data_IF_500203397992
#
_entry.id   IF_500203397992
#
_cell.length_a   1.000
_cell.length_b   1.000
_cell.length_c   1.000
_cell.angle_alpha   90.00
_cell.angle_beta   90.00
_cell.angle_gamma   90.00
#
_symmetry.space_group_name_H-M   'P 1'
#
loop_
_entity.id
_entity.type
_entity.pdbx_description
1 polymer ?
#
# COMPACT_ATOMS: atom_id res chain seq x y z
N UNK A 1 36.86 -12.45 55.71
CA UNK A 1 35.56 -11.82 56.74
C UNK A 1 34.87 -10.68 55.93
N UNK A 2 33.35 -11.25 55.65
CA UNK A 2 32.73 -9.61 55.18
C UNK A 2 33.07 -9.83 53.65
N UNK A 3 31.79 -9.41 52.58
CA UNK A 3 30.55 -9.68 52.58
C UNK A 3 29.89 -9.42 51.45
N UNK A 4 29.22 -10.23 50.52
CA UNK A 4 28.90 -9.76 49.08
C UNK A 4 28.21 -8.67 48.81
N UNK A 5 28.30 -7.86 48.00
CA UNK A 5 26.68 -7.46 47.20
C UNK A 5 27.46 -7.00 45.86
N UNK A 6 26.52 -8.13 44.71
CA UNK A 6 26.07 -8.28 43.49
C UNK A 6 25.17 -7.26 42.74
N UNK A 7 25.99 -5.99 42.21
CA UNK A 7 24.30 -5.70 41.60
C UNK A 7 24.88 -5.43 39.90
N UNK A 8 24.63 -6.28 39.16
CA UNK A 8 24.29 -6.10 37.59
C UNK A 8 23.18 -5.46 37.34
N UNK A 9 23.49 -3.97 36.95
CA UNK A 9 22.47 -3.35 36.62
C UNK A 9 22.02 -3.48 34.98
N UNK A 10 21.18 -4.95 34.86
CA UNK A 10 20.62 -5.21 33.36
C UNK A 10 19.66 -4.13 32.97
N UNK A 11 19.71 -2.73 32.20
CA UNK A 11 19.00 -2.20 32.09
C UNK A 11 18.18 -2.58 30.76
N UNK A 12 16.83 -3.67 30.94
CA UNK A 12 15.72 -3.82 29.99
C UNK A 12 15.01 -3.02 29.23
N UNK A 13 15.55 -2.30 28.66
CA UNK A 13 14.76 -1.24 27.52
C UNK A 13 13.64 -2.50 26.65
N UNK A 14 13.00 -3.07 27.70
CA UNK A 14 11.67 -3.25 26.63
C UNK A 14 10.72 -2.40 26.14
N UNK A 15 11.01 -1.50 25.04
CA UNK A 15 10.24 -0.76 24.47
C UNK A 15 8.81 -2.20 24.34
N UNK A 16 8.08 -1.47 25.11
CA UNK A 16 6.14 -2.02 24.89
C UNK A 16 5.98 -1.94 23.75
N UNK A 17 5.93 -2.37 22.94
CA UNK A 17 4.95 -2.25 21.52
C UNK A 17 3.89 -2.51 22.07
N UNK A 18 2.82 -1.67 22.58
CA UNK A 18 1.64 -1.79 23.01
C UNK A 18 0.97 -2.29 21.44
N UNK A 19 0.96 -3.58 20.58
CA UNK A 19 0.13 -3.76 19.71
C UNK A 19 -1.47 -4.06 20.57
N UNK A 20 -1.88 -2.81 19.83
CA UNK A 20 -3.52 -2.40 20.43
C UNK A 20 -3.70 -3.60 19.50
N UNK A 21 -4.48 -4.52 19.45
CA UNK A 21 -4.64 -5.53 18.47
C UNK A 21 -6.85 -5.36 18.44
N UNK A 22 -7.20 -4.33 17.77
CA UNK A 22 -8.66 -3.73 17.85
C UNK A 22 -9.59 -5.03 17.69
N UNK A 23 -10.56 -5.33 18.70
CA UNK A 23 -11.31 -6.37 18.70
C UNK A 23 -12.76 -5.90 17.70
N UNK A 24 -12.78 -6.62 16.87
CA UNK A 24 -14.22 -6.51 15.67
C UNK A 24 -14.19 -5.62 14.93
N UNK A 25 -13.87 -5.37 13.62
CA UNK A 25 -13.65 -4.69 12.93
C UNK A 25 -11.92 -4.53 12.34
N UNK A 26 -11.98 -4.90 11.30
CA UNK A 26 -10.23 -4.35 11.06
C UNK A 26 -10.29 -3.41 10.64
N UNK A 27 -9.92 -2.35 11.46
CA UNK A 27 -9.15 -1.07 11.79
C UNK A 27 -7.83 -0.91 10.38
N UNK A 28 -8.19 0.29 9.28
CA UNK A 28 -7.37 0.28 8.49
C UNK A 28 -5.73 0.61 9.21
N UNK A 29 -5.35 0.37 8.65
CA UNK A 29 -4.08 0.00 8.83
C UNK A 29 -3.00 0.75 7.62
N UNK A 30 -2.27 1.92 7.79
CA UNK A 30 -1.49 1.98 6.58
C UNK A 30 -0.36 1.24 6.16
N UNK A 31 -0.04 1.33 5.12
CA UNK A 31 1.18 0.45 4.67
C UNK A 31 2.50 1.30 5.10
N UNK A 32 3.73 0.92 5.94
CA UNK A 32 4.55 1.14 6.31
C UNK A 32 5.63 2.02 4.85
N UNK A 33 5.51 3.24 4.75
CA UNK A 33 5.97 3.73 3.94
C UNK A 33 7.77 3.81 3.75
N UNK A 34 8.70 3.06 3.06
CA UNK A 34 9.92 3.31 2.84
C UNK A 34 10.46 3.88 1.86
N UNK A 35 11.57 4.14 1.62
CA UNK A 35 12.11 4.84 1.02
C UNK A 35 12.31 4.08 -0.57
N UNK A 36 12.23 3.27 -1.15
CA UNK A 36 11.76 2.40 -2.01
C UNK A 36 10.91 1.96 -2.50
N UNK A 37 9.52 2.39 -1.98
CA UNK A 37 8.30 2.21 -2.41
C UNK A 37 7.90 3.76 -2.83
N UNK A 38 6.74 3.07 -3.69
CA UNK A 38 5.82 4.03 -4.82
C UNK A 38 4.86 3.96 -4.45
N UNK A 39 3.84 5.01 -4.91
CA UNK A 39 2.74 4.62 -5.24
C UNK A 39 1.71 5.34 -6.29
N UNK A 40 1.30 4.11 -7.26
CA UNK A 40 0.50 5.06 -8.09
C UNK A 40 -0.92 3.94 -8.46
N UNK A 41 -1.01 4.24 -9.84
CA UNK A 41 -2.20 3.49 -10.83
C UNK A 41 -1.62 2.34 -11.93
N UNK A 42 -2.39 1.69 -12.09
CA UNK A 42 -1.40 0.99 -13.15
C UNK A 42 -2.38 0.99 -14.50
N UNK A 43 -1.53 1.87 -15.44
CA UNK A 43 -2.85 2.22 -16.75
C UNK A 43 -2.74 0.90 -17.29
N UNK A 44 -1.56 0.17 -17.45
CA UNK A 44 -0.96 -0.71 -18.54
C UNK A 44 -0.56 -1.85 -17.86
N UNK A 45 -0.50 -3.34 -18.27
CA UNK A 45 0.63 -4.12 -18.23
C UNK A 45 1.09 -4.62 -19.92
N UNK A 46 2.31 -4.85 -19.96
CA UNK A 46 2.68 -5.66 -21.11
C UNK A 46 3.35 -7.05 -20.54
N UNK A 47 3.65 -8.17 -21.07
CA UNK A 47 4.48 -9.10 -21.03
C UNK A 47 3.98 -10.70 -21.90
N UNK A 48 4.86 -11.31 -22.03
CA UNK A 48 5.40 -12.37 -22.42
C UNK A 48 6.57 -13.14 -21.81
N UNK A 49 5.81 -14.67 -21.36
CA UNK A 49 6.39 -15.58 -20.76
C UNK A 49 6.73 -15.45 -19.38
N UNK A 50 5.47 -15.29 -19.17
CA UNK A 50 5.91 -14.67 -17.70
C UNK A 50 6.47 -13.60 -17.27
N UNK A 51 7.35 -12.93 -17.56
CA UNK A 51 8.17 -11.81 -17.42
C UNK A 51 7.25 -10.81 -18.07
N UNK A 52 6.37 -9.78 -16.78
CA UNK A 52 5.57 -8.70 -16.88
C UNK A 52 6.56 -7.12 -16.50
N UNK A 53 5.64 -6.05 -17.38
CA UNK A 53 5.86 -4.75 -17.19
C UNK A 53 4.89 -4.37 -16.91
N UNK A 54 4.75 -3.48 -15.52
CA UNK A 54 3.55 -2.28 -15.16
C UNK A 54 4.41 -1.12 -15.55
N UNK A 55 3.02 -0.33 -16.26
CA UNK A 55 3.25 1.41 -16.72
C UNK A 55 2.06 1.64 -15.71
N UNK A 56 3.09 2.45 -15.31
CA UNK A 56 2.52 3.54 -13.68
C UNK A 56 2.59 4.65 -13.92
N UNK A 57 1.28 5.36 -13.24
CA UNK A 57 1.06 6.69 -13.40
C UNK A 57 1.29 6.73 -11.62
N UNK A 58 2.65 7.22 -11.41
CA UNK A 58 3.26 7.21 -10.47
C UNK A 58 2.27 8.88 -9.48
N UNK A 59 1.81 8.48 -8.41
CA UNK A 59 0.81 9.63 -7.64
C UNK A 59 1.89 9.96 -5.97
N UNK A 60 1.91 10.93 -5.29
CA UNK A 60 2.18 11.40 -4.40
C UNK A 60 1.27 11.09 -3.26
N UNK A 61 1.36 9.99 -2.35
CA UNK A 61 0.50 9.42 -1.35
C UNK A 61 0.85 9.92 0.24
N UNK A 62 0.19 11.17 0.67
CA UNK A 62 0.00 11.55 2.28
C UNK A 62 -1.11 11.04 2.83
N UNK A 63 -0.63 10.49 4.55
CA UNK A 63 -1.37 10.15 5.40
C UNK A 63 -1.03 10.95 6.52
N UNK A 64 -2.13 10.83 7.13
CA UNK A 64 -2.16 11.89 8.54
C UNK A 64 -1.50 13.23 8.61
N UNK A 65 -0.63 13.61 9.26
CA UNK A 65 -0.04 15.13 9.57
C UNK A 65 -0.02 15.52 8.12
N UNK A 66 1.12 14.76 7.22
CA UNK A 66 1.45 15.33 6.27
C UNK A 66 0.41 15.73 5.10
N UNK A 67 -0.71 14.36 5.38
CA UNK A 67 -1.85 14.71 4.23
C UNK A 67 -2.44 16.02 5.08
N UNK A 68 -2.61 16.27 6.39
CA UNK A 68 -3.11 17.10 6.47
C UNK A 68 -2.32 19.01 6.18
N UNK A 69 -1.06 18.74 6.43
CA UNK A 69 -0.07 19.69 6.00
C UNK A 69 -0.56 20.28 4.28
N UNK A 70 -0.62 19.08 3.57
CA UNK A 70 -0.59 19.46 2.46
C UNK A 70 -2.19 19.59 1.82
N UNK A 71 -3.21 19.37 2.18
CA UNK A 71 -4.45 19.35 1.70
C UNK A 71 -4.93 20.97 2.45
N UNK A 72 -3.95 21.76 3.82
CA UNK A 72 -4.72 22.99 4.06
C UNK A 72 -3.59 23.95 2.92
N UNK A 73 -2.53 23.35 2.15
CA UNK A 73 -1.74 24.01 1.67
C UNK A 73 -2.46 24.18 -0.13
N UNK A 74 -2.76 23.36 -0.53
CA UNK A 74 -3.80 23.48 -1.61
C UNK A 74 -5.22 23.59 -1.78
N UNK A 75 -6.06 23.42 -0.87
CA UNK A 75 -7.39 23.63 -0.39
C UNK A 75 -7.98 24.58 0.77
N UNK A 76 -7.10 25.87 0.22
CA UNK A 76 -7.27 26.53 1.21
C UNK A 76 -8.71 27.04 1.59
N UNK A 77 -9.81 27.18 0.68
CA UNK A 77 -11.27 27.73 0.93
C UNK A 77 -12.10 26.41 0.95
N UNK A 78 -11.81 25.39 0.82
CA UNK A 78 -12.16 24.03 1.59
C UNK A 78 -13.11 24.53 2.84
N UNK A 79 -12.98 25.08 3.83
CA UNK A 79 -13.46 25.23 5.09
C UNK A 79 -13.21 24.12 5.71
N UNK A 80 -12.49 22.76 5.66
CA UNK A 80 -11.84 22.17 6.21
C UNK A 80 -10.52 22.30 6.92
N UNK A 81 -10.20 21.40 8.12
CA UNK A 81 -9.26 21.51 9.15
C UNK A 81 -7.95 20.47 8.59
N UNK A 82 -8.57 19.52 7.56
CA UNK A 82 -8.08 18.25 7.26
C UNK A 82 -8.97 17.65 6.26
N UNK A 83 -7.69 16.87 5.64
CA UNK A 83 -8.87 15.74 4.37
C UNK A 83 -9.40 14.98 5.13
N UNK A 84 -11.21 14.91 4.49
CA UNK A 84 -11.69 13.85 5.33
C UNK A 84 -11.67 12.42 5.85
N UNK A 85 -10.78 12.01 4.86
CA UNK A 85 -10.84 10.51 5.28
C UNK A 85 -9.24 10.34 5.26
N UNK A 86 -8.25 10.95 5.84
CA UNK A 86 -7.11 11.33 6.64
C UNK A 86 -5.62 10.61 5.63
N UNK A 87 -6.44 10.77 4.32
CA UNK A 87 -5.28 10.82 3.02
C UNK A 87 -5.62 12.00 2.27
N UNK A 88 -4.20 12.17 1.20
CA UNK A 88 -4.14 13.74 0.26
C UNK A 88 -3.42 12.66 -0.70
N UNK A 89 -3.68 12.85 -2.02
CA UNK A 89 -3.61 12.42 -3.54
C UNK A 89 -2.98 13.41 -4.16
N UNK A 90 -1.97 13.41 -4.60
CA UNK A 90 -1.34 14.67 -5.52
C UNK A 90 -0.88 13.89 -7.35
N UNK A 91 -1.36 14.20 -8.41
CA UNK A 91 -0.77 13.68 -9.64
C UNK A 91 -0.55 15.07 -10.37
N UNK A 92 0.53 15.59 -10.31
CA UNK A 92 0.61 16.66 -11.03
C UNK A 92 1.88 16.40 -11.77
N UNK A 93 2.25 14.90 -12.12
CA UNK A 93 3.29 14.45 -12.95
C UNK A 93 2.37 13.30 -13.50
N UNK A 94 1.79 13.07 -14.42
CA UNK A 94 1.17 12.15 -15.18
C UNK A 94 2.32 11.56 -16.34
N UNK A 95 4.17 11.91 -15.76
CA UNK A 95 4.35 10.94 -16.74
C UNK A 95 4.68 8.91 -16.27
N UNK A 96 3.78 8.41 -17.55
CA UNK A 96 4.28 6.85 -17.27
C UNK A 96 5.36 6.38 -16.93
N UNK A 97 6.02 5.90 -16.04
CA UNK A 97 6.58 4.59 -15.96
C UNK A 97 6.37 3.53 -16.00
N UNK A 98 7.13 2.61 -16.85
CA UNK A 98 7.47 1.95 -17.10
C UNK A 98 8.30 0.28 -16.11
N UNK A 99 8.37 -0.43 -15.19
CA UNK A 99 8.70 -0.89 -14.41
C UNK A 99 8.62 -2.88 -14.47
N UNK A 100 9.53 -3.69 -15.07
CA UNK A 100 9.48 -4.64 -14.58
C UNK A 100 8.89 -5.41 -13.14
N UNK A 101 8.29 -6.27 -12.99
CA UNK A 101 7.97 -7.19 -12.01
C UNK A 101 8.86 -8.53 -11.96
N UNK A 102 9.40 -8.32 -10.88
CA UNK A 102 10.60 -9.61 -10.34
C UNK A 102 9.35 -10.83 -10.60
N UNK A 103 9.86 -11.99 -11.04
CA UNK A 103 9.51 -13.19 -10.94
C UNK A 103 8.47 -13.77 -9.99
N UNK A 104 9.58 -13.24 -8.72
CA UNK A 104 8.88 -14.07 -7.37
C UNK A 104 8.40 -12.66 -6.49
N UNK A 105 7.81 -11.45 -7.11
CA UNK A 105 7.29 -10.29 -6.26
C UNK A 105 6.34 -10.90 -5.53
N UNK A 106 5.86 -10.29 -4.43
CA UNK A 106 4.82 -10.57 -3.52
C UNK A 106 3.33 -9.73 -4.11
N UNK A 107 2.54 -10.10 -3.94
CA UNK A 107 1.69 -9.28 -4.62
C UNK A 107 0.18 -9.83 -2.94
N UNK A 108 -0.25 -8.73 -2.53
CA UNK A 108 -1.32 -8.53 -1.63
C UNK A 108 -2.28 -7.85 -1.97
N UNK A 109 -3.59 -8.54 -2.01
CA UNK A 109 -4.80 -7.72 -2.73
C UNK A 109 -5.80 -7.39 -1.23
N UNK A 110 -6.72 -6.53 -1.03
CA UNK A 110 -7.42 -5.85 -0.45
C UNK A 110 -8.65 -6.57 -0.36
N UNK A 111 -9.05 -5.97 -2.02
CA UNK A 111 -10.31 -6.49 -2.43
C UNK A 111 -10.30 -6.66 -3.84
N UNK A 112 -11.21 -7.42 -4.86
CA UNK A 112 -11.20 -7.72 -5.93
C UNK A 112 -12.82 -9.12 -6.22
N UNK A 113 -12.73 -8.87 -7.12
CA UNK A 113 -13.94 -10.02 -7.73
C UNK A 113 -13.29 -11.44 -7.41
N UNK A 114 -13.52 -12.00 -6.51
CA UNK A 114 -13.14 -13.24 -6.38
C UNK A 114 -13.98 -14.45 -7.05
N UNK A 115 -15.24 -14.42 -7.13
CA UNK A 115 -16.49 -15.15 -7.50
C UNK A 115 -16.88 -15.09 -9.17
N UNK A 116 -16.41 -14.13 -9.48
CA UNK A 116 -16.62 -14.05 -10.90
C UNK A 116 -17.94 -12.68 -10.57
N UNK A 117 -18.77 -12.32 -9.62
CA UNK A 117 -19.91 -11.45 -9.34
C UNK A 117 -19.35 -10.76 -8.35
N UNK A 118 -19.73 -9.56 -8.84
CA UNK A 118 -18.80 -8.01 -8.00
C UNK A 118 -19.48 -8.12 -6.56
N UNK A 119 -20.71 -8.12 -6.58
CA UNK A 119 -22.07 -8.47 -5.55
C UNK A 119 -21.23 -8.96 -4.21
N UNK A 120 -20.28 -9.93 -4.62
CA UNK A 120 -19.76 -11.16 -3.59
C UNK A 120 -18.52 -10.23 -3.14
N UNK A 121 -17.72 -9.34 -3.63
CA UNK A 121 -16.39 -8.80 -3.25
C UNK A 121 -16.72 -8.17 -2.05
N UNK A 122 -15.93 -8.76 -1.29
CA UNK A 122 -15.30 -8.20 0.19
C UNK A 122 -13.83 -8.18 0.50
N UNK A 123 -13.96 -7.45 1.92
CA UNK A 123 -12.52 -6.61 1.95
C UNK A 123 -11.81 -7.90 2.71
N UNK A 124 -10.76 -8.67 2.07
CA UNK A 124 -9.77 -9.23 2.91
C UNK A 124 -8.43 -8.70 2.62
N UNK A 125 -8.21 -7.80 3.68
CA UNK A 125 -7.00 -7.49 4.04
C UNK A 125 -5.51 -8.58 3.96
N UNK A 126 -4.79 -8.02 2.92
CA UNK A 126 -3.33 -8.67 3.08
C UNK A 126 -3.39 -9.65 2.18
N UNK A 127 -4.59 -10.39 1.36
CA UNK A 127 -4.48 -11.18 0.54
C UNK A 127 -3.67 -11.62 -0.55
N UNK A 128 -2.59 -12.36 -0.17
CA UNK A 128 -1.88 -13.19 -0.98
C UNK A 128 -2.43 -13.49 -2.66
N UNK A 129 -2.02 -12.91 -3.23
CA UNK A 129 -1.79 -13.62 -5.09
C UNK A 129 -0.80 -13.72 -6.39
N UNK A 130 -0.58 -14.57 -7.12
CA UNK A 130 0.01 -14.71 -7.90
C UNK A 130 0.39 -13.14 -8.58
N UNK A 131 1.45 -12.82 -9.19
CA UNK A 131 1.43 -12.12 -10.58
C UNK A 131 1.00 -12.14 -11.61
N UNK A 132 0.62 -13.79 -12.01
CA UNK A 132 -0.59 -14.04 -13.54
C UNK A 132 -1.26 -13.44 -12.95
N UNK A 133 -2.06 -13.91 -11.55
CA UNK A 133 -3.35 -13.42 -11.27
C UNK A 133 -3.80 -12.13 -11.01
N UNK A 134 -2.61 -11.29 -10.44
CA UNK A 134 -2.82 -9.94 -10.38
C UNK A 134 -2.95 -9.19 -12.05
N UNK A 135 -2.10 -9.33 -13.22
CA UNK A 135 -2.08 -9.43 -14.78
C UNK A 135 -3.56 -9.65 -15.09
N UNK A 136 -4.17 -10.83 -14.86
CA UNK A 136 -5.40 -10.98 -15.27
C UNK A 136 -6.50 -10.36 -14.58
N UNK A 137 -6.43 -9.81 -13.41
CA UNK A 137 -7.20 -8.87 -12.71
C UNK A 137 -7.22 -7.75 -13.09
N UNK A 138 -6.09 -6.66 -13.53
CA UNK A 138 -5.76 -5.76 -14.14
C UNK A 138 -6.24 -5.69 -15.42
N UNK A 139 -6.53 -7.16 -16.14
CA UNK A 139 -6.87 -6.88 -17.74
C UNK A 139 -7.97 -6.70 -17.75
N UNK A 140 -8.86 -7.58 -16.79
CA UNK A 140 -9.66 -7.38 -16.82
C UNK A 140 -10.91 -6.23 -16.83
N UNK A 141 -11.54 -6.21 -18.34
CA UNK A 141 -12.34 -5.39 -18.66
C UNK A 141 -13.91 -5.53 -17.64
N UNK A 142 -14.36 -5.32 -16.18
CA UNK A 142 -15.55 -5.24 -15.53
C UNK A 142 -15.97 -4.29 -14.71
N UNK A 143 -16.83 -4.19 -14.20
CA UNK A 143 -17.45 -3.44 -13.03
C UNK A 143 -16.64 -2.53 -12.25
N UNK A 144 -15.64 -3.53 -11.77
CA UNK A 144 -14.74 -3.00 -11.08
C UNK A 144 -13.43 -3.15 -11.47
N UNK A 145 -13.64 -2.34 -12.12
CA UNK A 145 -11.86 -1.76 -12.30
C UNK A 145 -10.75 -1.49 -11.94
N UNK A 146 -9.93 -2.67 -11.45
CA UNK A 146 -8.25 -2.60 -10.51
C UNK A 146 -8.08 -1.53 -11.06
N UNK A 147 -7.83 -1.16 -12.09
CA UNK A 147 -6.80 0.03 -12.41
C UNK A 147 -7.30 1.32 -11.61
N UNK A 148 -8.59 1.72 -11.19
CA UNK A 148 -8.59 2.37 -10.56
C UNK A 148 -8.48 2.36 -8.97
N UNK A 149 -7.97 1.51 -8.35
CA UNK A 149 -7.29 1.10 -7.38
C UNK A 149 -5.65 2.11 -7.09
N UNK A 150 -5.14 2.57 -6.57
CA UNK A 150 -3.84 2.61 -6.09
C UNK A 150 -3.03 1.53 -5.12
N UNK A 151 -1.78 1.39 -5.67
CA UNK A 151 -1.13 0.29 -5.15
C UNK A 151 0.43 1.09 -4.90
N UNK A 152 0.47 0.26 -3.54
CA UNK A 152 2.00 0.12 -3.38
C UNK A 152 2.71 -0.56 -3.73
N UNK A 153 4.03 0.14 -4.38
CA UNK A 153 4.90 -0.78 -4.93
C UNK A 153 6.59 -0.50 -4.44
N UNK A 154 6.98 -1.85 -4.05
CA UNK A 154 8.27 -1.68 -3.81
C UNK A 154 8.97 -1.99 -4.69
N UNK A 155 10.48 -0.77 -4.97
CA UNK A 155 11.27 -1.03 -5.99
C UNK A 155 12.49 -1.82 -5.51
N UNK A 156 12.87 -2.46 -5.82
CA UNK A 156 14.69 -3.02 -5.47
C UNK A 156 15.23 -3.54 -6.72
N UNK A 157 16.57 -2.89 -7.46
CA UNK A 157 17.55 -3.08 -8.53
C UNK A 157 16.77 -2.99 -9.46
N UNK A 158 15.41 -1.60 -9.68
CA UNK A 158 15.10 -1.71 -10.72
C UNK A 158 13.47 -2.74 -10.97
N UNK A 159 13.46 -3.21 -10.29
CA UNK A 159 12.22 -4.29 -10.16
C UNK A 159 11.18 -4.33 -9.25
N UNK A 160 9.96 -4.66 -9.37
CA UNK A 160 8.59 -4.30 -8.57
C UNK A 160 8.90 -5.66 -7.63
N UNK A 161 9.22 -5.83 -6.39
CA UNK A 161 9.04 -6.67 -5.63
C UNK A 161 8.30 -6.99 -4.66
N UNK A 162 7.43 -5.84 -4.64
CA UNK A 162 5.84 -5.97 -3.95
C UNK A 162 5.38 -5.47 -4.18
N UNK A 163 3.83 -5.83 -4.42
CA UNK A 163 2.49 -5.02 -4.93
C UNK A 163 1.76 -4.67 -3.37
N UNK A 164 1.28 -3.88 -2.94
CA UNK A 164 -0.01 -3.81 -2.01
C UNK A 164 -1.20 -3.66 -2.54
N UNK A 165 -2.39 -3.89 -3.00
CA UNK A 165 -3.24 -2.85 -3.28
C UNK A 165 -3.85 -1.94 -2.43
N UNK A 166 -4.25 -0.71 -2.35
CA UNK A 166 -4.35 0.42 -1.38
C UNK A 166 -6.00 0.61 -1.64
N UNK A 167 -6.66 -0.61 -0.66
CA UNK A 167 -8.35 -0.17 -0.41
C UNK A 167 -8.85 1.61 -0.27
N UNK A 168 -9.57 2.60 -0.87
CA UNK A 168 -10.34 3.75 -0.75
C UNK A 168 -11.60 3.71 -0.20
N UNK A 169 -12.05 3.78 0.52
CA UNK A 169 -13.84 3.52 1.44
C UNK A 169 -14.18 4.20 0.14
#
# INVERSE_FOLDING_TARGET
MKKYVLIATVAIACLTAFSFAPAGGREYTPVEQTPDMITGYVAMTKGENNHFTLSIDQIDWYEGDAATKIFLEREKDSGLDAPPDGYYIENDDETMRDLPIADNAEVLMQIYNRTGNINDADIVWNEPISVKKFIELINTEDDFDMKSFPYHMTIKNGEIVRIVQQFVP
#
